data_IF_083157282082
#
_entry.id   IF_083157282082
#
_cell.length_a   1.000
_cell.length_b   1.000
_cell.length_c   1.000
_cell.angle_alpha   90.00
_cell.angle_beta   90.00
_cell.angle_gamma   90.00
#
_symmetry.space_group_name_H-M   'P 1'
#
loop_
_entity.id
_entity.type
_entity.pdbx_description
1 polymer ?
#
# COMPACT_ATOMS: atom_id res chain seq x y z
N UNK A 1 2.39 -10.12 -5.49
CA UNK A 1 1.39 -9.75 -6.35
C UNK A 1 1.51 -10.49 -7.06
N UNK A 2 2.54 -11.13 -7.93
CA UNK A 2 2.91 -11.55 -9.06
C UNK A 2 2.45 -13.31 -9.33
N UNK A 3 2.59 -13.54 -8.11
CA UNK A 3 1.95 -14.81 -7.66
C UNK A 3 0.55 -15.37 -7.95
N UNK A 4 -0.14 -14.27 -7.06
CA UNK A 4 -1.99 -13.90 -7.94
C UNK A 4 -2.07 -13.85 -8.32
N UNK A 5 -1.39 -12.69 -9.21
CA UNK A 5 -2.07 -12.49 -10.87
C UNK A 5 -2.03 -14.06 -11.54
N UNK A 6 -0.48 -14.38 -11.56
CA UNK A 6 -0.80 -16.15 -12.14
C UNK A 6 -1.95 -16.72 -12.09
N UNK A 7 -1.53 -17.26 -10.91
CA UNK A 7 -2.72 -18.33 -10.54
C UNK A 7 -4.36 -17.65 -10.94
N UNK A 8 -4.63 -16.51 -11.13
CA UNK A 8 -5.83 -15.88 -11.68
C UNK A 8 -5.84 -16.15 -12.62
N UNK A 9 -4.74 -15.74 -13.83
CA UNK A 9 -5.33 -15.74 -14.80
C UNK A 9 -4.93 -17.55 -15.26
N UNK A 10 -4.49 -18.34 -14.89
CA UNK A 10 -4.34 -19.82 -15.10
C UNK A 10 -5.70 -19.93 -14.32
N UNK A 11 -6.53 -19.99 -13.71
CA UNK A 11 -7.48 -19.97 -13.07
C UNK A 11 -9.11 -19.88 -14.41
N UNK A 12 -8.63 -18.81 -14.78
CA UNK A 12 -9.49 -18.03 -15.66
C UNK A 12 -9.75 -18.56 -16.73
N UNK A 13 -8.05 -19.11 -17.44
CA UNK A 13 -8.28 -19.73 -18.55
C UNK A 13 -8.78 -21.20 -18.73
N UNK A 14 -8.73 -21.75 -17.25
CA UNK A 14 -8.91 -23.10 -17.55
C UNK A 14 -10.34 -23.17 -16.64
N UNK A 15 -10.70 -22.25 -16.23
CA UNK A 15 -12.83 -22.12 -15.65
C UNK A 15 -12.99 -21.40 -17.85
N UNK A 16 -12.43 -21.05 -18.08
CA UNK A 16 -13.09 -20.47 -19.58
C UNK A 16 -13.41 -21.62 -20.65
N UNK A 17 -12.17 -22.35 -20.83
CA UNK A 17 -11.84 -23.67 -21.24
C UNK A 17 -12.88 -24.51 -21.14
N UNK A 18 -13.01 -24.93 -19.80
CA UNK A 18 -14.23 -25.10 -19.16
C UNK A 18 -16.14 -25.31 -19.50
N UNK A 19 -16.08 -23.93 -19.13
CA UNK A 19 -17.35 -23.38 -19.81
C UNK A 19 -17.69 -23.72 -21.17
N UNK A 20 -16.48 -23.62 -22.10
CA UNK A 20 -16.63 -23.40 -23.37
C UNK A 20 -17.14 -24.87 -23.47
N UNK A 21 -16.10 -26.02 -22.99
CA UNK A 21 -16.96 -27.75 -23.23
C UNK A 21 -18.32 -28.01 -22.37
N UNK A 22 -18.70 -27.54 -21.03
CA UNK A 22 -19.73 -27.73 -20.68
C UNK A 22 -21.54 -26.93 -20.99
N UNK A 23 -20.90 -26.15 -21.52
CA UNK A 23 -22.27 -25.09 -22.06
C UNK A 23 -22.25 -24.46 -23.41
N UNK A 24 -20.96 -24.63 -24.09
CA UNK A 24 -20.61 -24.32 -25.66
C UNK A 24 -22.20 -24.57 -26.53
N UNK A 25 -22.32 -26.03 -26.45
CA UNK A 25 -23.30 -26.66 -26.99
C UNK A 25 -24.94 -26.10 -27.27
N UNK A 26 -24.93 -25.41 -26.00
CA UNK A 26 -26.54 -25.17 -25.36
C UNK A 26 -26.45 -24.10 -25.18
N UNK A 27 -25.60 -23.17 -25.13
CA UNK A 27 -25.59 -21.81 -24.97
C UNK A 27 -24.26 -21.19 -25.57
N UNK A 28 -24.62 -20.98 -27.40
CA UNK A 28 -23.49 -20.62 -28.02
C UNK A 28 -22.92 -19.13 -28.09
N UNK A 29 -24.24 -18.02 -27.53
CA UNK A 29 -23.90 -17.23 -27.17
C UNK A 29 -23.05 -16.29 -26.28
N UNK A 30 -22.90 -17.61 -25.12
CA UNK A 30 -21.75 -17.23 -23.81
C UNK A 30 -20.81 -17.91 -24.24
N UNK A 31 -21.17 -19.12 -24.28
CA UNK A 31 -20.17 -20.22 -24.37
C UNK A 31 -19.54 -20.96 -25.61
N UNK A 32 -20.00 -21.32 -26.89
CA UNK A 32 -19.56 -21.25 -27.82
C UNK A 32 -18.07 -20.93 -28.46
N UNK A 33 -17.62 -20.13 -27.83
CA UNK A 33 -16.07 -19.87 -28.29
C UNK A 33 -15.08 -20.07 -27.09
N UNK A 34 -14.24 -19.78 -26.58
CA UNK A 34 -13.15 -19.27 -25.65
C UNK A 34 -13.26 -17.95 -25.59
N UNK A 35 -13.53 -16.95 -26.35
CA UNK A 35 -13.68 -15.60 -26.29
C UNK A 35 -15.01 -15.28 -25.46
N UNK A 36 -15.58 -16.14 -26.25
CA UNK A 36 -17.26 -15.72 -25.27
C UNK A 36 -17.28 -15.93 -24.02
N UNK A 37 -16.87 -17.38 -23.67
CA UNK A 37 -16.51 -17.74 -22.45
C UNK A 37 -15.89 -16.79 -21.92
N UNK A 38 -14.59 -16.62 -22.04
CA UNK A 38 -14.08 -15.53 -20.93
C UNK A 38 -14.40 -14.46 -20.94
N UNK A 39 -15.59 -13.77 -21.76
CA UNK A 39 -16.20 -12.52 -21.66
C UNK A 39 -17.36 -12.71 -20.74
N UNK A 40 -17.98 -13.93 -20.83
CA UNK A 40 -19.56 -14.30 -19.80
C UNK A 40 -18.83 -14.40 -18.32
N UNK A 41 -17.74 -15.30 -18.34
CA UNK A 41 -16.77 -15.09 -16.77
C UNK A 41 -16.42 -13.63 -16.59
N UNK A 42 -16.09 -12.99 -16.90
CA UNK A 42 -15.45 -11.87 -16.84
C UNK A 42 -17.02 -11.26 -15.96
N UNK A 43 -17.66 -11.15 -16.77
CA UNK A 43 -19.68 -10.47 -16.56
C UNK A 43 -19.86 -11.05 -15.22
N UNK A 44 -19.53 -12.44 -14.97
CA UNK A 44 -19.77 -13.47 -13.92
C UNK A 44 -19.04 -13.15 -12.62
N UNK A 45 -18.06 -12.57 -13.07
CA UNK A 45 -16.76 -12.50 -12.09
C UNK A 45 -16.97 -11.20 -11.47
N UNK A 46 -17.61 -10.04 -12.62
CA UNK A 46 -17.86 -8.89 -11.77
C UNK A 46 -19.44 -8.84 -10.91
N UNK A 47 -20.15 -9.87 -10.86
CA UNK A 47 -21.51 -10.33 -10.47
C UNK A 47 -22.71 -9.68 -11.01
N UNK A 48 -22.45 -9.09 -12.67
CA UNK A 48 -23.55 -8.12 -13.38
C UNK A 48 -23.98 -9.46 -14.28
N UNK A 49 -25.46 -8.91 -13.66
CA UNK A 49 -26.73 -10.13 -13.99
C UNK A 49 -25.98 -11.55 -13.79
N UNK A 50 -25.54 -12.32 -13.48
CA UNK A 50 -24.83 -13.51 -13.27
C UNK A 50 -25.92 -14.43 -12.91
N UNK A 51 -26.81 -14.49 -12.40
CA UNK A 51 -27.99 -15.12 -12.41
C UNK A 51 -29.20 -15.66 -12.83
N UNK A 52 -29.57 -14.01 -13.08
CA UNK A 52 -30.64 -14.06 -14.13
C UNK A 52 -30.69 -13.82 -15.34
N UNK A 53 -29.68 -13.28 -15.79
CA UNK A 53 -29.08 -13.51 -17.16
C UNK A 53 -28.49 -14.58 -18.07
N UNK A 54 -27.51 -15.27 -16.96
CA UNK A 54 -26.49 -16.39 -17.52
C UNK A 54 -26.97 -17.24 -16.64
N UNK A 55 -26.79 -17.64 -15.27
CA UNK A 55 -26.51 -18.81 -14.85
C UNK A 55 -28.16 -19.44 -14.78
N UNK A 56 -28.93 -18.69 -14.53
CA UNK A 56 -30.55 -19.62 -14.59
C UNK A 56 -31.45 -20.06 -16.17
N UNK A 57 -31.00 -19.23 -17.09
CA UNK A 57 -31.13 -20.01 -18.07
C UNK A 57 -30.23 -20.79 -18.48
N UNK A 58 -28.98 -21.41 -18.15
CA UNK A 58 -28.44 -22.75 -18.15
C UNK A 58 -28.61 -23.76 -17.36
N UNK A 59 -29.76 -23.23 -16.17
CA UNK A 59 -29.44 -24.22 -15.52
C UNK A 59 -31.03 -24.99 -15.68
N UNK A 60 -31.67 -24.18 -16.93
CA UNK A 60 -33.11 -24.80 -17.37
C UNK A 60 -32.61 -25.94 -17.85
N UNK A 61 -31.80 -26.08 -18.76
CA UNK A 61 -30.92 -27.19 -19.58
C UNK A 61 -30.17 -28.06 -18.41
N UNK A 62 -28.95 -27.49 -17.77
CA UNK A 62 -28.34 -28.12 -16.68
C UNK A 62 -28.50 -28.09 -15.55
N UNK A 63 -28.96 -28.57 -15.00
CA UNK A 63 -29.67 -27.83 -13.27
C UNK A 63 -29.03 -28.47 -12.50
N UNK A 64 -27.39 -28.81 -12.23
CA UNK A 64 -26.23 -28.65 -11.70
C UNK A 64 -25.61 -27.49 -12.06
N UNK A 65 -25.87 -26.48 -12.91
CA UNK A 65 -24.88 -25.59 -13.17
C UNK A 65 -24.17 -24.56 -12.53
N UNK A 66 -25.31 -24.43 -11.03
CA UNK A 66 -24.91 -24.15 -9.95
C UNK A 66 -23.76 -24.31 -9.41
N UNK A 67 -23.53 -25.54 -9.00
CA UNK A 67 -22.92 -26.24 -8.90
C UNK A 67 -20.89 -25.92 -9.39
N UNK A 68 -20.81 -25.71 -10.75
CA UNK A 68 -19.91 -24.86 -11.65
C UNK A 68 -19.77 -23.05 -10.92
N UNK A 69 -20.63 -22.64 -11.23
CA UNK A 69 -20.65 -21.10 -11.23
C UNK A 69 -21.08 -20.57 -9.95
N UNK A 70 -21.27 -21.13 -8.76
CA UNK A 70 -21.02 -20.61 -7.33
C UNK A 70 -19.62 -20.49 -7.05
N UNK A 71 -19.02 -21.63 -7.07
CA UNK A 71 -17.71 -21.71 -6.74
C UNK A 71 -16.61 -20.92 -7.30
N UNK A 72 -17.08 -20.89 -8.91
CA UNK A 72 -15.96 -19.80 -9.85
C UNK A 72 -16.68 -18.71 -9.15
N UNK A 73 -17.43 -18.14 -8.78
CA UNK A 73 -17.99 -17.06 -8.00
C UNK A 73 -17.28 -16.73 -7.01
N UNK A 74 -16.82 -17.24 -5.67
CA UNK A 74 -16.46 -17.44 -5.12
C UNK A 74 -15.02 -17.34 -5.22
N UNK A 75 -14.26 -18.18 -5.63
CA UNK A 75 -12.70 -18.35 -5.77
C UNK A 75 -12.06 -16.85 -6.47
N UNK A 76 -13.26 -16.14 -7.96
CA UNK A 76 -13.05 -15.30 -8.39
C UNK A 76 -12.97 -13.82 -7.77
N UNK A 77 -13.99 -13.69 -6.68
CA UNK A 77 -14.13 -12.47 -6.23
C UNK A 77 -13.23 -12.69 -4.63
N UNK A 78 -12.68 -14.04 -3.80
CA UNK A 78 -11.82 -13.99 -3.04
C UNK A 78 -10.62 -13.72 -3.58
N UNK A 79 -9.89 -13.83 -4.92
CA UNK A 79 -8.70 -13.65 -5.87
C UNK A 79 -8.60 -11.78 -6.00
N UNK A 80 -10.03 -11.25 -6.44
CA UNK A 80 -9.92 -9.95 -6.93
C UNK A 80 -9.94 -9.31 -5.53
N UNK A 81 -10.61 -9.67 -3.92
CA UNK A 81 -10.02 -9.11 -2.91
C UNK A 81 -8.37 -9.31 -2.91
N UNK A 82 -8.13 -10.30 -2.86
CA UNK A 82 -6.40 -10.36 -2.15
C UNK A 82 -5.84 -9.81 -3.09
N UNK A 83 -6.11 -9.56 -4.39
CA UNK A 83 -5.08 -8.39 -5.34
C UNK A 83 -5.54 -7.07 -4.62
N UNK A 84 -6.43 -6.96 -4.15
CA UNK A 84 -6.89 -5.39 -3.75
C UNK A 84 -5.84 -5.45 -2.68
N UNK A 85 -6.20 -6.30 -1.41
CA UNK A 85 -5.64 -5.86 -0.61
C UNK A 85 -3.84 -5.88 -1.13
N UNK A 86 -3.41 -7.02 -1.19
CA UNK A 86 -2.10 -7.00 -1.80
C UNK A 86 -1.22 -5.32 -2.92
N UNK A 87 -2.52 -4.66 -3.41
CA UNK A 87 -1.81 -3.80 -4.29
C UNK A 87 -2.41 -2.48 -2.65
N UNK A 88 -3.47 -2.61 -2.26
CA UNK A 88 -3.40 -1.45 -0.80
C UNK A 88 -2.22 -1.76 0.27
N UNK A 89 -1.96 -2.45 0.24
CA UNK A 89 -0.55 -2.86 1.30
C UNK A 89 1.04 -2.19 0.69
N UNK A 90 1.30 -2.66 -0.58
CA UNK A 90 2.18 -2.30 -0.99
C UNK A 90 2.30 -1.17 -1.04
N UNK A 91 1.29 -0.23 -1.66
CA UNK A 91 0.89 1.29 -1.61
C UNK A 91 0.98 1.85 -0.48
N UNK A 92 0.92 1.41 1.35
CA UNK A 92 0.74 1.65 2.30
C UNK A 92 2.44 1.48 2.68
N UNK A 93 2.72 0.65 2.48
CA UNK A 93 4.54 0.07 3.06
C UNK A 93 5.37 1.25 1.71
N UNK A 94 5.18 1.83 0.75
CA UNK A 94 5.87 2.88 -0.07
C UNK A 94 5.42 4.44 0.59
N UNK A 95 3.95 4.33 1.10
CA UNK A 95 4.01 5.61 1.88
C UNK A 95 4.71 5.47 3.27
N UNK A 96 4.82 4.47 3.99
CA UNK A 96 5.49 4.67 4.90
C UNK A 96 6.65 4.21 4.53
N UNK A 97 7.81 4.25 3.57
CA UNK A 97 8.88 4.47 3.10
C UNK A 97 9.49 5.46 3.05
N UNK A 98 8.56 6.86 3.08
CA UNK A 98 8.96 7.62 2.86
C UNK A 98 9.98 8.14 3.84
N UNK A 99 10.97 8.59 3.68
CA UNK A 99 11.93 8.61 5.20
C UNK A 99 11.68 9.81 6.07
N UNK A 100 10.32 8.88 7.03
CA UNK A 100 10.75 8.96 8.32
C UNK A 100 12.69 9.12 8.35
N UNK A 101 13.48 10.31 8.81
CA UNK A 101 14.80 9.68 8.82
C UNK A 101 15.06 8.80 9.71
N UNK A 102 15.49 7.72 9.64
CA UNK A 102 15.90 6.32 9.84
C UNK A 102 17.49 6.83 9.74
N UNK A 103 17.88 7.80 10.38
CA UNK A 103 19.19 8.49 11.08
C UNK A 103 19.50 7.22 11.58
N UNK A 104 20.39 6.57 11.04
CA UNK A 104 21.14 5.66 12.16
C UNK A 104 21.51 5.83 13.39
N UNK A 105 21.21 4.73 14.18
CA UNK A 105 21.74 4.75 15.55
C UNK A 105 23.01 6.08 15.71
N UNK A 106 23.83 5.82 14.65
CA UNK A 106 25.03 6.22 14.39
C UNK A 106 24.85 7.78 14.11
N UNK A 107 24.18 8.29 13.15
CA UNK A 107 24.10 9.49 12.80
C UNK A 107 22.79 10.71 13.47
N UNK A 108 22.25 9.42 14.73
CA UNK A 108 21.37 10.19 15.54
C UNK A 108 21.92 10.60 16.71
N UNK A 109 23.52 9.55 17.03
CA UNK A 109 24.48 9.55 17.83
C UNK A 109 25.19 11.07 17.51
N UNK A 110 25.65 11.05 16.65
CA UNK A 110 26.12 12.13 15.98
C UNK A 110 25.71 13.49 15.59
N UNK A 111 24.58 13.36 15.62
CA UNK A 111 23.93 14.65 15.41
C UNK A 111 23.74 15.10 16.84
N UNK A 112 23.22 14.39 18.10
CA UNK A 112 23.27 14.92 19.35
C UNK A 112 24.93 15.36 20.06
N UNK A 113 25.84 14.56 19.37
CA UNK A 113 27.10 14.95 19.96
C UNK A 113 27.46 15.98 19.21
N UNK A 114 27.01 16.72 18.34
CA UNK A 114 27.38 17.91 17.16
C UNK A 114 26.06 19.31 17.86
N UNK A 115 24.66 18.91 18.72
CA UNK A 115 24.47 19.72 18.54
C UNK A 115 25.14 20.09 20.63
N UNK A 116 25.64 19.26 21.04
CA UNK A 116 26.07 19.37 22.49
C UNK A 116 27.29 19.98 22.42
N UNK A 117 28.50 19.60 21.40
CA UNK A 117 29.63 20.69 21.45
C UNK A 117 28.98 22.30 21.17
N UNK A 118 27.91 22.11 20.36
CA UNK A 118 27.39 23.55 19.66
C UNK A 118 27.32 24.27 21.03
N UNK A 119 26.03 23.85 21.27
CA UNK A 119 25.42 24.30 22.72
C UNK A 119 26.43 25.00 23.66
N UNK A 120 27.92 24.12 23.92
CA UNK A 120 29.24 24.27 24.90
C UNK A 120 29.58 25.15 24.49
N UNK A 121 29.51 25.90 22.80
CA UNK A 121 30.45 26.79 22.34
C UNK A 121 29.57 28.00 22.44
N UNK A 122 28.22 27.92 22.68
CA UNK A 122 27.47 28.98 23.10
C UNK A 122 27.60 29.62 24.23
N UNK A 123 27.30 28.58 25.11
CA UNK A 123 27.85 28.53 26.60
C UNK A 123 28.82 29.11 26.64
N UNK A 124 29.70 28.70 26.42
CA UNK A 124 31.09 29.55 26.43
C UNK A 124 31.31 31.10 25.78
N UNK A 125 30.80 31.39 24.66
CA UNK A 125 30.41 32.89 24.30
C UNK A 125 29.67 33.42 24.98
N UNK A 126 28.60 33.26 25.51
CA UNK A 126 27.79 33.66 26.52
C UNK A 126 28.83 34.50 27.58
N UNK A 127 29.21 33.27 28.38
CA UNK A 127 30.22 33.67 29.38
C UNK A 127 31.41 34.45 28.94
N UNK A 128 31.54 34.32 28.42
CA UNK A 128 33.00 35.68 27.50
C UNK A 128 32.41 36.69 27.62
N UNK A 129 31.44 36.93 27.16
CA UNK A 129 30.60 38.38 27.01
C UNK A 129 29.82 38.97 28.13
N UNK A 130 29.50 37.91 28.76
CA UNK A 130 28.46 38.34 30.74
C UNK A 130 30.32 38.89 30.99
N UNK A 131 31.36 38.16 31.53
CA UNK A 131 32.60 38.38 31.86
C UNK A 131 33.20 39.96 31.31
N UNK A 132 32.80 40.38 30.28
CA UNK A 132 33.19 41.44 29.62
C UNK A 132 32.38 42.39 29.92
N UNK A 133 30.45 42.15 30.25
CA UNK A 133 29.66 43.24 30.49
C UNK A 133 30.05 43.53 31.76
N UNK A 134 30.63 42.51 32.94
CA UNK A 134 30.65 42.41 34.29
C UNK A 134 31.72 43.65 34.03
N UNK A 135 33.00 43.42 33.75
CA UNK A 135 34.35 44.59 33.36
C UNK A 135 33.60 45.27 33.06
N UNK A 136 32.85 45.79 32.41
CA UNK A 136 32.87 47.22 32.24
C UNK A 136 31.89 48.30 32.82
N UNK A 137 31.47 47.47 33.52
CA UNK A 137 30.71 48.36 34.63
C UNK A 137 31.13 48.45 35.93
N UNK A 138 32.71 48.14 36.04
CA UNK A 138 32.82 48.72 37.14
C UNK A 138 33.40 50.19 37.49
N UNK A 139 32.80 50.82 38.44
CA UNK A 139 32.58 52.66 38.58
C UNK A 139 33.88 52.92 38.66
N UNK A 140 34.57 53.25 37.82
CA UNK A 140 35.82 54.56 38.19
C UNK A 140 35.32 55.65 39.20
N UNK A 141 35.62 54.87 40.22
CA UNK A 141 35.17 56.19 41.33
C UNK A 141 36.70 56.16 42.65
N UNK A 142 36.81 57.48 42.66
CA UNK A 142 37.86 58.23 44.08
C UNK A 142 39.24 58.53 43.51
N UNK A 143 40.06 59.44 42.44
CA UNK A 143 40.90 60.49 43.30
C UNK A 143 40.46 61.44 44.03
N UNK A 144 40.60 61.70 45.09
CA UNK A 144 40.62 62.79 45.99
C UNK A 144 41.87 62.99 46.08
N UNK A 145 42.55 64.42 45.86
CA UNK A 145 44.28 64.62 46.62
C UNK A 145 44.19 64.80 47.67
N UNK A 146 45.65 64.74 48.12
CA UNK A 146 45.40 65.02 49.48
C UNK A 146 45.87 66.50 49.79
N UNK A 147 45.30 66.74 51.06
CA UNK A 147 45.26 68.32 51.70
C UNK A 147 46.56 68.92 51.78
#
# INVERSE_FOLDING_TARGET
>A
LSGVVLVMMIFFFTAAVLATNLFGETHPEWFGSLWASLFSLFQIMTLESWSMGIVRPVMEVHPWAWAYFVPFIVIATFTILNLFIGIIVSTMQELNTLPTPDLSQTELMELTRNIDADLQKLRSVLEAQSRQMDGASKPQDLRTPPK
#
